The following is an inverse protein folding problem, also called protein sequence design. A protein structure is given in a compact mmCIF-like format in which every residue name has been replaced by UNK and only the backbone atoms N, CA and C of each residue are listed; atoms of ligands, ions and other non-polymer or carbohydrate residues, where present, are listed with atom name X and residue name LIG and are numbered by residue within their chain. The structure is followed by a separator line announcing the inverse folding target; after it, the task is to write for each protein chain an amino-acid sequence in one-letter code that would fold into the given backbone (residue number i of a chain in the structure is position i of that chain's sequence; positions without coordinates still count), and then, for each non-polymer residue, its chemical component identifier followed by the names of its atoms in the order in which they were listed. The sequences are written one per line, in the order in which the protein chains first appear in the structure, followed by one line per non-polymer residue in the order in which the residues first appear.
data_IF_047186607238
#
_entry.id   IF_047186607238
#
_cell.length_a   1.000
_cell.length_b   1.000
_cell.length_c   1.000
_cell.angle_alpha   90.00
_cell.angle_beta   90.00
_cell.angle_gamma   90.00
#
_symmetry.space_group_name_H-M   'P 1'
#
loop_
_entity.id
_entity.type
_entity.pdbx_description
1 polymer ?
#
# COMPACT_ATOMS: atom_id res chain seq x y z
N UNK A 1 18.55 8.16 -3.09
CA UNK A 1 18.62 9.02 -2.37
C UNK A 1 17.53 9.64 -2.27
N UNK A 2 16.70 9.91 -2.04
CA UNK A 2 14.88 10.45 -1.82
C UNK A 2 15.18 11.28 -0.28
N UNK A 3 14.86 12.89 -0.33
CA UNK A 3 14.81 13.04 0.77
C UNK A 3 13.86 12.85 1.61
N UNK A 4 13.35 11.67 2.14
CA UNK A 4 11.76 11.77 2.32
C UNK A 4 10.64 12.56 3.08
N UNK A 5 11.75 12.68 4.30
CA UNK A 5 11.02 13.69 5.67
C UNK A 5 10.33 15.16 4.79
N UNK A 6 11.49 15.88 4.10
CA UNK A 6 11.55 17.09 3.63
C UNK A 6 10.21 17.56 2.87
N UNK A 7 10.18 16.39 1.95
CA UNK A 7 8.95 16.34 0.95
C UNK A 7 7.73 16.55 1.50
N UNK A 8 7.67 15.87 2.72
CA UNK A 8 6.30 15.66 3.70
C UNK A 8 6.26 16.93 4.41
N UNK A 9 6.64 17.49 5.08
CA UNK A 9 6.39 18.82 6.10
C UNK A 9 6.26 19.56 4.90
N UNK A 10 6.77 19.96 3.62
CA UNK A 10 6.16 20.84 2.73
C UNK A 10 4.54 20.65 2.27
N UNK A 11 4.37 19.56 2.14
CA UNK A 11 2.89 19.58 2.17
C UNK A 11 1.94 19.37 2.66
N UNK A 12 2.41 18.85 4.15
CA UNK A 12 1.65 19.25 5.40
C UNK A 12 1.58 20.77 6.11
N UNK A 13 2.58 21.57 5.46
CA UNK A 13 1.97 22.68 5.85
C UNK A 13 0.79 22.82 5.31
N UNK A 14 0.66 23.22 4.11
CA UNK A 14 -0.51 23.20 3.25
C UNK A 14 -1.69 23.00 3.33
N UNK A 15 -1.91 21.78 3.89
CA UNK A 15 -2.86 21.05 4.45
C UNK A 15 -3.21 21.43 5.88
N UNK A 16 -2.07 21.77 6.61
CA UNK A 16 -2.37 22.68 7.97
C UNK A 16 -3.00 23.92 8.16
N UNK A 17 -2.84 24.35 6.85
CA UNK A 17 -3.30 25.61 6.47
C UNK A 17 -4.91 25.38 5.81
N UNK A 18 -5.01 24.55 5.31
CA UNK A 18 -6.37 24.18 5.10
C UNK A 18 -7.58 23.46 5.96
N UNK A 19 -7.04 22.42 7.20
CA UNK A 19 -8.22 21.71 7.69
C UNK A 19 -6.40 21.64 9.21
N UNK A 20 -6.73 22.44 9.80
CA UNK A 20 -5.15 22.28 10.99
C UNK A 20 -5.86 20.88 11.87
N UNK A 21 -7.10 21.06 12.22
CA UNK A 21 -7.31 19.49 13.27
C UNK A 21 -7.12 18.50 12.75
N UNK A 22 -7.33 18.17 11.42
CA UNK A 22 -7.15 17.02 10.61
C UNK A 22 -5.57 16.78 10.46
N UNK A 23 -4.45 17.93 9.96
CA UNK A 23 -3.39 17.92 10.10
C UNK A 23 -2.85 17.62 11.36
N UNK A 24 -3.32 18.14 12.23
CA UNK A 24 -2.40 17.95 13.73
C UNK A 24 -2.77 16.73 14.62
N UNK A 25 -4.23 16.01 14.51
CA UNK A 25 -5.18 15.02 15.33
C UNK A 25 -4.82 14.09 14.07
N UNK A 26 -5.02 13.55 13.28
CA UNK A 26 -5.47 12.82 12.38
C UNK A 26 -4.58 12.40 11.07
N UNK A 27 -3.12 13.05 11.54
CA UNK A 27 -1.99 12.60 10.86
C UNK A 27 -1.26 11.18 11.50
N UNK A 28 -1.12 10.02 11.17
CA UNK A 28 -0.63 9.42 12.30
C UNK A 28 1.06 8.50 11.89
N UNK A 29 1.53 8.70 12.09
CA UNK A 29 3.16 7.31 12.20
C UNK A 29 3.17 6.28 13.28
N UNK A 30 3.98 5.09 12.75
CA UNK A 30 3.73 4.14 13.50
C UNK A 30 2.92 3.32 13.45
N UNK A 31 2.19 2.98 12.25
CA UNK A 31 1.44 1.41 11.94
C UNK A 31 2.17 0.61 12.78
N UNK A 32 2.12 -0.02 13.95
CA UNK A 32 2.14 -1.48 14.07
C UNK A 32 1.31 -2.68 13.94
N UNK A 33 0.23 -2.55 14.56
CA UNK A 33 -1.08 -3.54 14.42
C UNK A 33 -2.41 -3.16 13.95
N UNK A 34 -3.34 -4.17 13.49
CA UNK A 34 -4.35 -3.91 13.51
C UNK A 34 -5.21 -3.62 14.09
N UNK A 35 -5.08 -3.36 15.20
CA UNK A 35 -5.76 -3.15 16.64
C UNK A 35 -5.37 -1.96 16.75
N UNK A 36 -4.09 -1.41 16.88
CA UNK A 36 -3.72 -0.45 16.96
C UNK A 36 -4.18 0.89 15.74
N UNK A 37 -4.36 0.46 14.36
CA UNK A 37 -5.17 1.23 13.65
C UNK A 37 -6.68 1.08 13.99
N UNK A 38 -7.13 0.07 14.26
CA UNK A 38 -8.66 0.59 14.92
C UNK A 38 -8.97 1.43 16.03
N UNK A 39 -8.20 1.06 16.88
CA UNK A 39 -7.74 2.31 18.15
C UNK A 39 -8.12 3.53 18.08
N UNK A 40 -7.02 4.47 16.47
CA UNK A 40 -7.50 5.34 15.94
C UNK A 40 -8.23 6.17 15.65
N UNK A 41 -9.16 4.99 14.78
CA UNK A 41 -10.90 5.21 14.58
C UNK A 41 -12.26 4.99 15.44
N UNK A 42 -11.69 4.63 16.34
CA UNK A 42 -12.91 3.73 17.32
C UNK A 42 -14.30 4.48 17.36
N UNK A 43 -15.44 3.25 17.44
CA UNK A 43 -16.27 4.08 17.97
C UNK A 43 -16.23 4.14 19.45
N UNK A 44 -17.80 4.50 19.94
CA UNK A 44 -17.74 4.89 21.36
C UNK A 44 -17.73 3.32 21.94
N UNK A 45 -17.19 3.23 23.56
CA UNK A 45 -17.35 1.61 24.10
C UNK A 45 -18.16 1.83 25.30
N UNK A 46 -19.14 1.04 25.02
CA UNK A 46 -20.51 1.23 26.55
C UNK A 46 -20.29 -0.29 27.16
N UNK A 47 -20.31 -0.15 28.38
CA UNK A 47 -20.30 -1.21 29.60
C UNK A 47 -21.86 -1.27 30.28
N UNK A 48 -22.56 -2.24 29.83
CA UNK A 48 -23.38 -2.76 30.95
C UNK A 48 -22.51 -3.04 32.62
N UNK A 49 -23.32 -2.14 33.10
CA UNK A 49 -23.30 -1.40 34.56
C UNK A 49 -24.54 -2.21 35.10
N UNK A 50 -24.10 -2.91 36.34
CA UNK A 50 -25.98 -3.34 37.58
C UNK A 50 -26.20 -1.62 38.25
N UNK A 51 -27.31 -1.28 38.17
CA UNK A 51 -27.71 -0.42 38.60
C UNK A 51 -27.53 -0.87 40.14
N UNK A 52 -27.28 0.07 40.74
CA UNK A 52 -27.17 -0.31 42.71
C UNK A 52 -28.27 0.90 43.50
N UNK A 53 -28.78 0.07 44.56
CA UNK A 53 -29.56 1.01 45.20
C UNK A 53 -28.83 1.55 46.06
N UNK A 54 -29.77 2.40 46.87
CA UNK A 54 -28.28 3.62 48.21
C UNK A 54 -28.32 2.65 48.50
N UNK A 55 -28.35 1.15 49.07
CA UNK A 55 -27.94 0.49 50.22
C UNK A 55 -26.79 -0.19 49.40
N UNK A 56 -26.40 -0.14 47.90
CA UNK A 56 -25.34 -0.48 47.38
C UNK A 56 -26.15 -2.49 46.76
N UNK A 57 -27.44 -2.47 46.83
CA UNK A 57 -27.77 -3.86 46.45
C UNK A 57 -27.89 -3.74 44.94
N UNK A 58 -27.74 -4.80 44.06
CA UNK A 58 -28.07 -4.66 43.08
C UNK A 58 -29.96 -4.86 42.75
N UNK A 59 -30.45 -4.16 41.97
CA UNK A 59 -31.90 -3.85 41.77
C UNK A 59 -32.13 -4.95 40.69
N UNK A 60 -31.44 -5.30 39.90
CA UNK A 60 -31.57 -6.33 38.66
C UNK A 60 -31.32 -5.84 37.39
N UNK A 61 -31.57 -4.30 37.10
CA UNK A 61 -31.50 -3.84 36.31
C UNK A 61 -29.88 -3.32 35.72
N UNK A 62 -29.82 -2.95 34.73
CA UNK A 62 -28.37 -2.80 34.04
C UNK A 62 -28.65 -0.89 33.18
N UNK A 63 -27.32 -0.47 33.30
CA UNK A 63 -27.60 0.74 32.84
C UNK A 63 -26.38 0.71 31.67
N UNK A 64 -26.78 1.16 30.62
CA UNK A 64 -25.22 1.11 29.63
C UNK A 64 -24.34 2.57 29.96
N UNK A 65 -22.90 2.57 30.25
CA UNK A 65 -22.23 3.67 30.88
C UNK A 65 -21.01 3.55 29.88
N UNK A 66 -21.18 4.80 28.61
CA UNK A 66 -20.09 5.17 28.19
C UNK A 66 -19.03 5.85 28.89
N UNK A 67 -18.15 4.19 28.35
CA UNK A 67 -16.01 4.20 28.62
C UNK A 67 -15.45 4.38 28.48
N UNK A 68 -15.47 4.58 27.08
CA UNK A 68 -14.84 5.93 26.07
C UNK A 68 -15.68 6.56 24.77
N UNK A 69 -15.45 7.66 24.88
CA UNK A 69 -16.11 8.56 23.97
C UNK A 69 -15.63 7.84 22.54
N UNK A 70 -14.59 7.01 22.09
CA UNK A 70 -13.64 6.97 21.14
C UNK A 70 -13.22 7.95 20.21
N UNK A 71 -13.51 8.02 18.65
CA UNK A 71 -12.84 8.88 18.01
C UNK A 71 -13.92 9.40 17.37
N UNK A 72 -14.29 10.90 17.08
CA UNK A 72 -15.60 11.52 15.79
C UNK A 72 -14.49 11.93 14.69
N UNK A 73 -14.08 12.20 14.15
CA UNK A 73 -13.15 12.17 12.99
C UNK A 73 -12.70 10.75 12.89
N UNK A 74 -13.17 9.81 12.21
CA UNK A 74 -12.91 9.17 11.54
C UNK A 74 -11.81 9.10 10.47
N UNK A 75 -11.55 10.61 9.75
CA UNK A 75 -10.38 10.18 9.15
C UNK A 75 -9.15 9.59 9.56
N UNK A 76 -7.97 9.27 8.89
CA UNK A 76 -6.64 8.63 9.21
C UNK A 76 -5.74 9.06 8.28
N UNK A 77 -4.68 10.02 8.49
CA UNK A 77 -3.62 9.22 7.48
C UNK A 77 -2.22 8.28 8.12
N UNK A 78 -2.47 7.68 7.97
CA UNK A 78 -0.65 6.61 8.42
C UNK A 78 0.55 6.86 7.70
N UNK A 79 1.48 8.24 7.79
CA UNK A 79 2.50 8.05 7.10
C UNK A 79 3.38 7.37 7.89
N UNK A 80 4.45 6.63 6.74
CA UNK A 80 5.38 5.55 6.95
C UNK A 80 6.44 6.32 6.68
N UNK A 81 7.74 6.90 7.20
CA UNK A 81 8.90 6.76 6.79
C UNK A 81 9.76 5.99 6.24
N UNK A 82 9.28 4.95 7.15
CA UNK A 82 10.18 3.54 7.04
C UNK A 82 9.09 2.51 6.71
N UNK A 83 8.77 2.16 5.58
CA UNK A 83 7.28 1.43 5.19
C UNK A 83 8.36 0.10 5.10
N UNK A 84 9.50 -0.39 5.04
CA UNK A 84 9.98 -1.66 5.16
C UNK A 84 9.73 -2.20 6.31
N UNK A 85 9.89 -1.72 7.31
CA UNK A 85 9.14 -2.14 9.14
C UNK A 85 8.01 -2.68 8.95
N UNK A 86 7.16 -2.16 8.04
CA UNK A 86 5.62 -2.99 8.16
C UNK A 86 5.56 -4.31 7.46
N UNK A 87 6.68 -4.68 6.23
CA UNK A 87 6.72 -5.76 5.77
C UNK A 87 7.72 -6.74 6.43
N UNK A 88 8.24 -6.26 6.74
CA UNK A 88 9.82 -6.73 7.45
C UNK A 88 9.07 -7.64 8.70
N UNK A 89 7.50 -7.19 9.55
CA UNK A 89 6.82 -8.39 10.43
C UNK A 89 7.30 -10.01 10.13
N UNK A 90 8.02 -10.55 10.83
CA UNK A 90 7.67 -11.49 10.54
C UNK A 90 6.07 -12.31 11.01
N UNK A 91 5.89 -13.18 9.79
CA UNK A 91 4.78 -14.26 10.44
C UNK A 91 4.20 -14.58 11.70
N UNK A 92 4.33 -13.78 12.71
CA UNK A 92 3.91 -14.03 13.67
C UNK A 92 2.38 -14.24 13.65
N UNK A 93 2.07 -15.38 14.30
CA UNK A 93 0.63 -16.11 14.47
C UNK A 93 -0.05 -15.13 14.98
N UNK A 94 -0.84 -14.06 14.49
CA UNK A 94 -1.50 -13.14 15.13
C UNK A 94 -1.20 -11.75 14.72
N UNK A 95 -0.75 -11.18 13.60
CA UNK A 95 -0.39 -10.13 13.02
C UNK A 95 -2.08 -9.78 12.01
N UNK A 96 -2.68 -8.88 12.65
CA UNK A 96 -4.00 -8.63 12.14
C UNK A 96 -4.10 -7.38 10.78
N UNK A 97 -2.71 -6.49 11.18
CA UNK A 97 -2.86 -5.57 10.23
C UNK A 97 -3.13 -5.45 8.62
N UNK A 98 -2.42 -6.38 7.94
CA UNK A 98 -2.67 -6.57 6.30
C UNK A 98 -4.22 -7.05 6.34
N UNK A 99 -5.13 -7.96 6.54
CA UNK A 99 -5.92 -8.25 6.57
C UNK A 99 -6.98 -6.97 7.24
N UNK A 100 -6.70 -6.33 8.31
CA UNK A 100 -7.49 -5.02 8.26
C UNK A 100 -6.91 -3.78 7.53
N UNK A 101 -6.06 -3.48 6.97
CA UNK A 101 -5.67 -2.25 6.09
C UNK A 101 -6.32 -2.76 4.52
N UNK A 102 -6.68 -4.06 4.54
CA UNK A 102 -7.51 -4.59 2.83
C UNK A 102 -9.23 -4.04 3.59
N UNK A 103 -9.27 -4.44 4.49
CA UNK A 103 -10.88 -4.57 4.94
C UNK A 103 -11.06 -2.46 4.91
N UNK A 104 -10.07 -2.21 5.83
CA UNK A 104 -10.28 -0.53 6.14
C UNK A 104 -10.55 0.34 4.61
N UNK A 105 -9.90 -0.28 3.18
CA UNK A 105 -9.72 -0.09 2.14
C UNK A 105 -11.07 -0.21 1.35
N UNK A 106 -12.01 -1.46 1.64
CA UNK A 106 -13.18 -1.65 0.60
C UNK A 106 -14.45 -1.08 1.63
N UNK A 107 -14.35 -1.38 2.76
CA UNK A 107 -15.48 -0.61 3.54
C UNK A 107 -15.26 0.46 4.75
N UNK A 108 -14.23 0.30 5.13
CA UNK A 108 -13.89 1.35 6.02
C UNK A 108 -14.72 0.63 7.48
N UNK A 109 -15.29 -0.16 7.44
CA UNK A 109 -15.81 -0.92 9.14
C UNK A 109 -15.11 -2.06 9.37
N UNK A 110 -14.31 -1.96 10.35
CA UNK A 110 -13.33 -2.67 11.19
C UNK A 110 -13.52 -3.16 12.64
N UNK A 111 -13.46 -4.18 12.86
CA UNK A 111 -13.43 -4.84 13.94
C UNK A 111 -12.45 -5.82 14.13
N UNK A 112 -12.16 -5.74 15.60
CA UNK A 112 -11.67 -7.37 16.22
C UNK A 112 -11.72 -7.96 17.33
N UNK A 113 -12.37 -9.26 16.74
CA UNK A 113 -12.85 -10.28 17.82
C UNK A 113 -12.17 -10.60 18.83
N UNK A 114 -11.03 -10.14 18.95
CA UNK A 114 -10.53 -10.55 20.43
C UNK A 114 -11.11 -10.12 21.94
N UNK A 115 -11.23 -11.14 22.77
CA UNK A 115 -11.89 -11.39 24.25
C UNK A 115 -11.32 -9.91 24.53
N UNK A 116 -10.01 -9.85 24.71
CA UNK A 116 -9.31 -8.56 25.49
C UNK A 116 -9.69 -7.35 25.11
N UNK A 117 -9.78 -7.06 24.01
CA UNK A 117 -9.87 -5.89 23.03
C UNK A 117 -10.75 -5.70 22.10
N UNK A 118 -12.08 -5.40 22.50
CA UNK A 118 -12.98 -5.24 21.33
C UNK A 118 -12.97 -4.02 21.01
N UNK A 119 -12.15 -3.58 19.90
CA UNK A 119 -12.29 -2.52 19.30
C UNK A 119 -12.66 -2.69 17.95
N UNK A 120 -14.32 -1.75 17.92
CA UNK A 120 -14.61 -1.55 16.49
C UNK A 120 -14.81 -0.16 15.78
N UNK A 121 -14.62 0.46 14.38
CA UNK A 121 -14.49 1.84 14.05
C UNK A 121 -15.48 1.09 12.65
N UNK A 122 -16.85 2.10 12.88
CA UNK A 122 -17.68 2.04 11.71
C UNK A 122 -17.24 3.58 10.48
N UNK A 123 -17.24 3.17 9.60
CA UNK A 123 -17.19 3.81 8.74
C UNK A 123 -15.78 4.88 8.58
N UNK A 124 -14.64 4.28 8.95
CA UNK A 124 -13.20 4.78 8.81
C UNK A 124 -12.49 4.71 7.93
N UNK A 125 -12.35 6.36 7.27
CA UNK A 125 -11.55 6.84 6.16
C UNK A 125 -10.33 6.66 6.39
N UNK A 126 -9.46 5.72 6.18
CA UNK A 126 -7.92 5.58 6.39
C UNK A 126 -7.19 5.58 4.65
N UNK A 127 -5.99 6.42 4.76
CA UNK A 127 -4.98 6.93 4.45
C UNK A 127 -3.81 6.20 4.25
N UNK A 128 -3.35 6.07 3.41
CA UNK A 128 -1.31 5.15 3.83
C UNK A 128 -0.87 5.72 2.83
N UNK A 129 0.44 6.76 3.69
CA UNK A 129 1.50 7.17 2.50
C UNK A 129 2.87 6.58 3.21
N UNK A 130 3.09 5.51 2.65
CA UNK A 130 4.29 5.01 3.14
C UNK A 130 5.68 5.02 1.81
N UNK A 131 6.91 5.11 2.53
CA UNK A 131 8.21 5.34 1.86
C UNK A 131 8.72 3.92 2.09
N UNK A 132 9.61 3.65 1.10
CA UNK A 132 10.12 2.53 0.87
C UNK A 132 11.56 2.76 -0.18
N UNK A 133 11.86 1.80 -0.09
CA UNK A 133 13.63 1.50 -1.29
C UNK A 133 13.27 0.21 -1.73
N UNK A 134 13.07 0.64 -3.44
CA UNK A 134 13.22 -0.59 -4.61
C UNK A 134 13.89 -2.16 -3.93
N UNK A 135 14.93 -1.95 -3.45
CA UNK A 135 14.93 -3.29 -2.97
C UNK A 135 14.46 -4.08 -1.64
N UNK A 136 14.14 -3.20 -0.74
CA UNK A 136 13.63 -3.42 0.26
C UNK A 136 12.22 -3.83 0.09
N UNK A 137 11.11 -3.22 -0.82
CA UNK A 137 10.21 -3.83 -1.13
C UNK A 137 9.60 -4.92 -1.74
N UNK A 138 11.02 -5.16 -3.02
CA UNK A 138 11.10 -6.35 -3.25
C UNK A 138 11.38 -7.73 -2.47
N UNK A 139 12.22 -7.37 -1.57
CA UNK A 139 12.35 -8.43 -0.73
C UNK A 139 11.48 -8.65 0.16
N UNK A 140 10.91 -7.92 0.45
CA UNK A 140 9.83 -8.05 2.05
C UNK A 140 8.48 -8.15 1.54
N UNK A 141 7.87 -7.64 0.27
CA UNK A 141 6.67 -8.06 -0.03
C UNK A 141 6.49 -9.67 -0.46
N UNK A 142 5.80 -10.71 0.01
CA UNK A 142 5.97 -11.36 -0.11
C UNK A 142 5.01 -11.90 -1.58
N UNK A 143 4.73 -13.37 -2.11
CA UNK A 143 3.64 -13.71 -3.11
C UNK A 143 2.69 -13.62 -2.78
N UNK A 144 2.78 -13.99 -1.07
CA UNK A 144 1.40 -14.39 -0.36
C UNK A 144 0.83 -13.31 0.08
N UNK A 145 1.25 -12.19 0.34
CA UNK A 145 0.56 -11.12 0.58
C UNK A 145 0.44 -10.21 -0.32
N UNK A 146 0.93 -9.81 -2.19
CA UNK A 146 0.61 -9.50 -2.79
C UNK A 146 -0.81 -10.63 -3.46
N UNK A 147 -0.58 -11.60 -3.34
CA UNK A 147 -1.69 -12.54 -4.02
C UNK A 147 -2.85 -12.43 -2.88
N UNK A 148 -2.98 -11.85 -1.56
CA UNK A 148 -3.64 -11.72 -1.01
C UNK A 148 -4.27 -10.19 -1.33
N UNK A 149 -3.58 -9.44 -1.94
CA UNK A 149 -4.26 -8.63 -2.60
C UNK A 149 -4.09 -7.09 -1.38
N UNK A 150 -3.13 -7.22 -0.92
CA UNK A 150 -2.36 -5.76 0.15
C UNK A 150 -0.90 -4.94 -1.40
N UNK A 151 -1.19 -5.82 -1.91
CA UNK A 151 -0.09 -4.25 -2.64
C UNK A 151 -1.19 -3.76 -4.02
N UNK A 152 -1.97 -4.25 -4.35
CA UNK A 152 -2.97 -4.20 -5.38
C UNK A 152 -3.64 -2.73 -4.68
N UNK A 153 -3.74 -2.91 -3.93
CA UNK A 153 -4.17 -1.25 -3.04
C UNK A 153 -3.55 -0.29 -2.56
N UNK A 154 -1.98 -0.39 -3.34
CA UNK A 154 -1.39 0.91 -3.04
C UNK A 154 -0.99 1.14 -4.33
N UNK A 155 -0.71 2.50 -4.68
CA UNK A 155 -0.41 3.26 -5.82
C UNK A 155 1.12 3.01 -5.82
N UNK A 156 1.65 2.64 -6.80
CA UNK A 156 3.05 2.28 -6.76
C UNK A 156 3.69 3.39 -7.53
N UNK A 157 4.74 4.38 -6.64
CA UNK A 157 5.13 5.60 -7.12
C UNK A 157 6.88 5.91 -6.94
N UNK A 158 7.56 5.44 -8.52
CA UNK A 158 8.94 5.74 -7.99
C UNK A 158 9.41 7.33 -8.26
N UNK A 159 9.68 7.88 -7.39
CA UNK A 159 9.79 8.92 -7.07
C UNK A 159 11.91 8.66 -7.04
N UNK A 160 12.65 9.87 -7.98
CA UNK A 160 13.76 9.80 -7.81
C UNK A 160 14.33 11.76 -7.46
N UNK A 161 15.59 11.72 -6.89
CA UNK A 161 15.26 13.44 -6.67
C UNK A 161 15.57 13.74 -7.87
N UNK A 162 15.40 15.10 -7.90
CA UNK A 162 15.63 15.73 -9.29
C UNK A 162 16.67 16.95 -9.51
N UNK A 163 17.06 16.88 -8.61
CA UNK A 163 18.12 18.31 -8.44
C UNK A 163 18.72 17.90 -7.01
N UNK A 164 19.61 18.79 -6.88
CA UNK A 164 20.77 18.69 -5.63
C UNK A 164 21.00 20.19 -5.32
N UNK A 165 20.26 20.35 -4.26
CA UNK A 165 20.05 22.26 -3.60
C UNK A 165 21.16 22.17 -2.54
N UNK A 166 21.88 22.34 -2.81
CA UNK A 166 23.00 22.49 -1.20
C UNK A 166 22.03 23.13 -0.11
N UNK A 167 21.75 24.26 -0.55
CA UNK A 167 20.94 25.91 0.35
C UNK A 167 19.74 25.54 0.42
N UNK A 168 19.03 24.05 -0.23
CA UNK A 168 17.66 24.09 0.12
C UNK A 168 16.76 24.77 -1.15
N UNK A 169 15.60 24.47 -1.09
CA UNK A 169 14.76 25.27 -2.17
C UNK A 169 14.52 26.87 -1.36
N UNK A 170 14.07 27.80 -2.08
CA UNK A 170 13.64 29.20 -1.28
C UNK A 170 11.86 28.74 -1.51
N UNK A 171 11.71 28.35 -0.88
CA UNK A 171 9.50 27.70 -0.71
C UNK A 171 9.75 28.94 0.19
N UNK A 172 10.03 29.65 1.40
CA UNK A 172 9.91 30.97 1.78
C UNK A 172 9.69 31.95 1.22
N UNK A 173 9.90 32.24 -0.57
CA UNK A 173 10.15 32.72 -1.45
C UNK A 173 8.51 32.70 -2.06
N UNK A 174 8.37 31.24 -1.74
CA UNK A 174 6.49 30.93 -2.81
C UNK A 174 5.53 31.39 -2.00
N UNK A 175 4.78 32.21 -2.50
CA UNK A 175 2.88 32.67 -2.34
C UNK A 175 2.59 31.32 -2.72
N UNK A 176 2.30 30.44 -1.53
CA UNK A 176 1.37 29.38 -1.04
C UNK A 176 -0.39 30.19 -1.27
N UNK A 177 -0.23 30.84 -1.09
CA UNK A 177 -2.15 31.48 -0.72
C UNK A 177 -3.12 31.12 -1.44
N UNK A 178 -2.77 31.55 -2.84
CA UNK A 178 -3.51 30.96 -4.44
C UNK A 178 -4.17 29.43 -4.27
N UNK A 179 -2.89 28.89 -3.98
CA UNK A 179 -3.20 27.29 -3.96
C UNK A 179 -4.33 27.05 -2.44
N UNK A 180 -3.50 27.03 -1.54
CA UNK A 180 -4.27 26.83 -0.09
C UNK A 180 -5.90 27.76 -0.07
N UNK A 181 -5.88 29.16 -0.82
CA UNK A 181 -7.94 28.86 -1.09
C UNK A 181 -8.29 28.56 -2.01
N UNK A 182 -7.81 27.75 -2.57
CA UNK A 182 -8.21 27.13 -3.81
C UNK A 182 -8.35 25.36 -3.27
N UNK A 183 -7.34 25.06 -2.44
CA UNK A 183 -7.93 24.20 -1.92
C UNK A 183 -9.10 23.91 -0.70
N UNK A 184 -8.58 24.87 -0.12
CA UNK A 184 -9.87 25.02 1.24
C UNK A 184 -11.34 25.08 0.12
N UNK A 185 -11.42 25.79 -0.68
CA UNK A 185 -12.44 26.14 -1.03
C UNK A 185 -12.74 24.92 -1.79
N UNK A 186 -12.58 23.66 -2.41
CA UNK A 186 -12.84 22.73 -2.88
C UNK A 186 -12.95 21.75 -1.84
N UNK A 187 -12.02 21.77 -0.97
CA UNK A 187 -12.57 21.06 0.33
C UNK A 187 -14.00 21.19 0.99
N UNK A 188 -14.26 22.66 1.17
CA UNK A 188 -15.40 23.44 1.46
C UNK A 188 -16.52 22.86 0.83
N UNK A 189 -16.63 22.93 -0.34
CA UNK A 189 -17.85 23.07 -1.35
C UNK A 189 -18.13 21.22 -1.69
N UNK A 190 -17.08 20.70 -1.31
CA UNK A 190 -17.29 19.18 -1.75
C UNK A 190 -17.96 18.34 -1.03
N UNK A 191 -17.61 18.06 0.33
CA UNK A 191 -17.45 17.99 1.94
C UNK A 191 -19.13 17.07 1.92
N UNK A 192 -20.22 17.35 1.49
CA UNK A 192 -21.29 16.74 1.00
C UNK A 192 -22.00 16.24 0.02
N UNK A 193 -20.88 15.53 -1.05
CA UNK A 193 -20.76 15.05 -2.08
C UNK A 193 -20.74 13.57 -1.58
N UNK A 194 -22.05 12.69 -1.92
CA UNK A 194 -21.87 10.99 -1.67
C UNK A 194 -21.39 10.37 -2.67
N UNK A 195 -21.81 10.79 -3.82
CA UNK A 195 -21.94 10.01 -5.72
C UNK A 195 -21.48 11.23 -6.40
N UNK A 196 -20.61 11.08 -7.04
CA UNK A 196 -20.80 11.55 -8.88
C UNK A 196 -20.93 10.34 -9.54
N UNK A 197 -21.29 11.11 -11.14
CA UNK A 197 -21.93 9.95 -11.97
C UNK A 197 -20.76 10.57 -13.34
N UNK A 198 -20.54 9.94 -13.65
CA UNK A 198 -19.67 10.62 -15.33
C UNK A 198 -20.45 10.50 -16.34
N UNK A 199 -20.14 12.00 -16.84
CA UNK A 199 -20.60 12.67 -17.71
C UNK A 199 -20.57 11.46 -19.14
N UNK A 200 -21.13 11.79 -20.39
CA UNK A 200 -21.07 10.76 -21.37
C UNK A 200 -19.54 10.87 -21.94
N UNK A 201 -18.95 11.94 -21.68
CA UNK A 201 -17.54 11.81 -22.54
C UNK A 201 -16.71 10.53 -21.58
N UNK A 202 -16.58 10.53 -20.40
CA UNK A 202 -15.82 10.22 -19.59
C UNK A 202 -16.68 8.99 -19.31
N UNK A 203 -17.64 8.07 -19.71
CA UNK A 203 -18.42 7.22 -20.16
C UNK A 203 -17.92 6.33 -21.15
N UNK A 204 -17.45 7.42 -22.38
CA UNK A 204 -17.26 6.49 -23.70
C UNK A 204 -15.69 6.00 -23.88
N UNK A 205 -15.05 7.42 -22.85
CA UNK A 205 -13.60 6.67 -22.76
C UNK A 205 -13.53 5.44 -21.40
N UNK A 206 -14.57 5.83 -20.55
CA UNK A 206 -14.42 4.16 -19.85
C UNK A 206 -14.45 2.95 -20.17
N UNK A 207 -15.82 2.64 -20.69
CA UNK A 207 -16.36 1.79 -21.72
C UNK A 207 -14.84 1.52 -22.86
N UNK A 208 -14.06 1.94 -23.34
CA UNK A 208 -13.08 1.99 -24.11
C UNK A 208 -11.85 1.25 -23.03
N UNK A 209 -11.31 1.73 -21.89
CA UNK A 209 -10.54 1.44 -21.25
C UNK A 209 -10.60 0.65 -20.63
N UNK A 210 -11.98 0.34 -19.85
CA UNK A 210 -11.96 -1.13 -19.00
C UNK A 210 -11.59 -2.56 -19.51
N UNK A 211 -11.67 -2.99 -20.46
CA UNK A 211 -11.03 -4.56 -20.74
C UNK A 211 -9.90 -4.20 -20.11
N UNK A 212 -9.12 -3.68 -20.55
CA UNK A 212 -7.43 -3.55 -20.55
C UNK A 212 -7.38 -3.50 -19.24
N UNK A 213 -7.92 -2.52 -18.72
CA UNK A 213 -7.76 -2.50 -17.00
C UNK A 213 -7.99 -3.80 -16.17
N UNK A 214 -9.24 -4.71 -16.97
CA UNK A 214 -9.75 -5.74 -16.11
C UNK A 214 -9.29 -6.87 -16.41
N UNK A 215 -7.94 -6.71 -17.60
CA UNK A 215 -7.37 -8.05 -18.25
C UNK A 215 -6.87 -9.21 -17.38
N UNK A 216 -5.82 -8.08 -16.10
CA UNK A 216 -4.97 -8.59 -15.51
C UNK A 216 -3.87 -9.17 -15.96
N UNK A 217 -2.40 -8.97 -14.93
CA UNK A 217 -1.32 -10.15 -15.86
C UNK A 217 -0.77 -11.27 -14.44
N UNK A 218 -0.50 -12.19 -15.23
CA UNK A 218 0.79 -13.05 -14.35
C UNK A 218 1.64 -12.26 -13.88
N UNK A 219 2.00 -13.28 -12.72
CA UNK A 219 3.38 -12.95 -11.46
C UNK A 219 2.71 -11.86 -10.56
N UNK A 220 4.32 -11.48 -9.96
CA UNK A 220 3.78 -10.37 -8.76
C UNK A 220 3.27 -9.76 -9.33
N UNK A 221 3.65 -8.71 -10.59
CA UNK A 221 3.40 -7.65 -11.35
C UNK A 221 2.18 -7.16 -11.37
N UNK A 222 1.00 -8.32 -11.92
CA UNK A 222 -0.74 -8.66 -12.16
C UNK A 222 -1.09 -8.75 -10.61
N UNK A 223 -0.71 -9.03 -9.41
CA UNK A 223 -0.89 -9.42 -8.67
C UNK A 223 -0.93 -7.78 -7.68
N UNK A 224 -0.30 -7.34 -7.93
CA UNK A 224 0.13 -5.65 -7.25
C UNK A 224 -0.78 -4.65 -8.16
N UNK A 225 -1.25 -5.11 -9.64
CA UNK A 225 -1.74 -4.27 -10.55
C UNK A 225 -3.27 -4.70 -10.52
N UNK A 226 -4.02 -5.80 -9.99
CA UNK A 226 -4.91 -5.88 -10.57
C UNK A 226 -6.59 -5.63 -9.94
N UNK A 227 -5.89 -4.12 -9.49
CA UNK A 227 -7.34 -3.42 -8.84
C UNK A 227 -7.28 -1.91 -9.68
N UNK A 228 -6.76 -1.80 -10.80
CA UNK A 228 -6.68 -1.23 -11.83
C UNK A 228 -7.80 0.06 -11.63
N UNK A 229 -8.69 -0.85 -12.41
CA UNK A 229 -10.54 0.43 -12.57
C UNK A 229 -10.45 0.68 -11.06
N UNK A 230 -10.68 0.38 -9.92
CA UNK A 230 -11.06 0.92 -8.63
C UNK A 230 -10.00 1.66 -8.19
N UNK A 231 -8.66 2.02 -8.64
CA UNK A 231 -7.50 2.86 -8.39
C UNK A 231 -7.97 4.33 -9.49
N UNK A 232 -8.08 3.75 -10.62
CA UNK A 232 -8.98 5.09 -11.80
C UNK A 232 -9.50 5.64 -11.56
N UNK A 233 -10.69 5.26 -11.11
CA UNK A 233 -11.71 5.31 -10.47
C UNK A 233 -11.74 6.46 -9.15
N UNK A 234 -11.07 6.00 -8.35
CA UNK A 234 -10.55 7.03 -7.01
C UNK A 234 -9.91 7.95 -7.24
N UNK A 235 -9.21 7.72 -8.43
CA UNK A 235 -8.41 9.17 -8.41
C UNK A 235 -9.18 9.99 -9.13
N UNK A 236 -10.00 9.71 -9.96
CA UNK A 236 -10.34 10.31 -11.12
C UNK A 236 -12.02 11.21 -10.20
N UNK A 237 -12.69 10.69 -9.61
CA UNK A 237 -13.42 11.09 -8.45
C UNK A 237 -12.68 12.32 -7.85
N UNK A 238 -11.38 11.92 -7.28
CA UNK A 238 -10.72 13.21 -6.29
C UNK A 238 -10.66 14.11 -7.24
N UNK A 239 -10.04 14.55 -8.81
CA UNK A 239 -9.67 15.10 -9.36
C UNK A 239 -11.07 15.94 -9.76
N UNK A 240 -12.03 15.30 -10.10
CA UNK A 240 -13.78 16.02 -9.99
C UNK A 240 -13.82 17.11 -8.99
N UNK A 241 -13.81 16.11 -8.01
CA UNK A 241 -14.13 16.95 -6.99
C UNK A 241 -13.03 18.31 -6.47
N UNK A 242 -11.82 18.08 -6.66
CA UNK A 242 -10.79 19.38 -6.72
C UNK A 242 -11.28 20.43 -7.50
N UNK A 243 -11.47 19.98 -8.79
CA UNK A 243 -11.75 21.28 -10.05
C UNK A 243 -13.52 21.44 -9.06
N UNK A 244 -14.50 21.17 -7.90
CA UNK A 244 -15.62 21.56 -7.50
C UNK A 244 -16.55 21.16 -8.00
N UNK A 245 -16.72 19.88 -9.22
CA UNK A 245 -17.35 19.32 -9.78
C UNK A 245 -18.44 18.18 -8.96
N UNK A 246 -19.47 17.83 -9.84
CA UNK A 246 -20.26 16.77 -9.24
C UNK A 246 -20.31 15.84 -10.11
N UNK A 247 -19.74 15.94 -11.47
CA UNK A 247 -19.45 15.12 -12.22
C UNK A 247 -18.34 14.54 -12.74
N UNK A 248 -18.14 13.45 -13.17
CA UNK A 248 -16.27 13.10 -13.70
C UNK A 248 -16.81 13.19 -15.34
N UNK A 249 -15.48 14.26 -15.51
CA UNK A 249 -15.84 14.56 -16.95
C UNK A 249 -14.45 13.81 -17.33
N UNK A 250 -14.50 13.80 -19.12
CA UNK A 250 -13.83 13.43 -20.05
C UNK A 250 -12.17 13.77 -19.29
N UNK A 251 -11.59 14.71 -18.66
CA UNK A 251 -10.59 15.27 -18.40
C UNK A 251 -10.44 14.76 -16.97
N UNK A 252 -10.81 14.47 -16.41
CA UNK A 252 -10.72 14.21 -14.71
C UNK A 252 -10.09 12.61 -15.26
N UNK A 253 -10.94 11.83 -16.00
CA UNK A 253 -10.77 10.24 -16.27
C UNK A 253 -9.19 10.42 -16.83
N UNK A 254 -9.57 10.87 -17.81
CA UNK A 254 -7.76 11.11 -18.90
C UNK A 254 -6.45 11.46 -17.66
N UNK A 255 -6.62 11.93 -16.72
CA UNK A 255 -6.16 12.56 -15.87
C UNK A 255 -5.47 11.62 -14.60
N UNK A 256 -6.62 10.83 -14.55
CA UNK A 256 -6.71 9.37 -13.57
C UNK A 256 -5.85 8.70 -14.22
N UNK A 257 -6.26 8.50 -15.33
CA UNK A 257 -5.53 7.03 -16.26
C UNK A 257 -3.82 7.73 -16.51
N UNK A 258 -3.51 9.04 -16.47
CA UNK A 258 -2.28 9.22 -16.65
C UNK A 258 -1.21 9.06 -15.59
N UNK A 259 -2.01 9.14 -14.23
CA UNK A 259 -1.33 8.95 -12.70
C UNK A 259 -1.24 7.36 -13.10
N UNK A 260 -2.25 6.50 -12.96
CA UNK A 260 -2.07 5.11 -13.21
C UNK A 260 -1.39 4.27 -14.23
N UNK A 261 -1.26 4.90 -15.18
CA UNK A 261 -0.51 4.66 -15.95
C UNK A 261 1.17 4.67 -15.50
N UNK A 262 1.60 5.44 -15.00
CA UNK A 262 3.11 6.08 -14.12
C UNK A 262 3.20 5.01 -12.92
N UNK A 263 2.29 4.80 -12.39
CA UNK A 263 1.54 3.54 -11.58
C UNK A 263 2.10 2.37 -11.49
N UNK A 264 1.74 2.06 -12.70
CA UNK A 264 1.49 0.69 -13.42
C UNK A 264 3.01 0.59 -14.13
N UNK A 265 3.94 1.72 -14.66
CA UNK A 265 5.09 1.51 -14.78
C UNK A 265 6.08 1.75 -14.03
N UNK A 266 5.99 2.50 -12.88
CA UNK A 266 6.94 1.91 -11.25
C UNK A 266 6.43 0.88 -10.94
N UNK A 267 5.46 -0.12 -11.25
CA UNK A 267 4.82 -1.31 -10.41
C UNK A 267 5.95 -2.06 -11.67
N UNK A 268 5.85 -2.00 -12.68
CA UNK A 268 6.75 -3.19 -13.94
C UNK A 268 8.19 -2.83 -13.58
N UNK A 269 8.54 -1.69 -12.71
CA UNK A 269 9.92 -1.21 -12.66
C UNK A 269 10.38 -1.78 -11.91
N UNK A 270 9.66 -1.82 -10.58
CA UNK A 270 9.89 -2.43 -9.25
C UNK A 270 9.44 -3.97 -9.38
N UNK A 271 8.63 -4.80 -9.72
CA UNK A 271 8.11 -6.25 -9.60
C UNK A 271 8.53 -6.78 -11.28
N UNK A 272 8.33 -6.13 -12.58
CA UNK A 272 8.43 -6.89 -13.42
C UNK A 272 9.35 -7.90 -13.86
N UNK A 273 10.44 -8.05 -12.90
CA UNK A 273 11.40 -9.22 -13.44
C UNK A 273 11.52 -9.53 -12.13
N UNK A 274 10.39 -9.50 -11.10
CA UNK A 274 10.48 -9.96 -9.36
C UNK A 274 9.17 -11.42 -9.69
N UNK A 275 9.48 -12.84 -9.11
CA UNK A 275 8.81 -13.69 -9.35
C UNK A 275 8.14 -13.87 -8.34
N UNK A 276 8.35 -13.05 -7.08
CA UNK A 276 7.96 -12.89 -5.50
C UNK A 276 8.76 -13.79 -4.50
N UNK A 277 9.10 -15.02 -5.20
CA UNK A 277 10.60 -15.36 -4.38
C UNK A 277 11.94 -14.80 -4.57
N UNK A 278 12.57 -14.48 -2.96
CA UNK A 278 13.31 -13.96 -3.34
C UNK A 278 14.65 -15.15 -3.36
N UNK A 279 14.39 -15.90 -3.53
CA UNK A 279 15.69 -17.00 -3.49
C UNK A 279 16.06 -16.86 -4.95
N UNK A 280 14.51 -17.20 -6.39
CA UNK A 280 14.67 -17.21 -7.19
C UNK A 280 15.09 -15.86 -7.86
N UNK A 281 14.84 -14.72 -7.68
CA UNK A 281 14.97 -13.65 -7.84
C UNK A 281 16.70 -13.13 -7.50
N UNK A 282 17.36 -13.57 -6.47
CA UNK A 282 18.55 -13.82 -6.59
C UNK A 282 19.21 -14.32 -7.29
N UNK A 283 18.81 -15.55 -7.22
CA UNK A 283 19.51 -16.57 -8.57
C UNK A 283 19.15 -15.93 -10.17
N UNK A 284 18.21 -15.36 -10.53
CA UNK A 284 18.23 -15.16 -11.80
C UNK A 284 19.12 -13.94 -11.82
N UNK A 285 19.00 -13.27 -10.64
CA UNK A 285 20.22 -11.65 -10.65
C UNK A 285 21.36 -12.15 -10.92
N UNK A 286 22.16 -13.14 -10.39
CA UNK A 286 23.24 -13.38 -10.39
C UNK A 286 23.49 -14.07 -11.63
N UNK A 287 22.83 -15.51 -12.34
CA UNK A 287 22.81 -15.59 -13.75
C UNK A 287 22.88 -14.14 -14.47
N UNK A 288 21.90 -13.46 -14.46
CA UNK A 288 21.48 -12.43 -15.51
C UNK A 288 23.42 -11.29 -15.35
N UNK A 289 23.83 -11.09 -13.94
CA UNK A 289 25.59 -11.18 -14.43
C UNK A 289 26.05 -11.85 -14.26
N UNK A 290 26.35 -12.46 -14.77
CA UNK A 290 27.21 -14.22 -14.96
C UNK A 290 27.11 -14.79 -16.16
N UNK A 291 27.55 -14.38 -17.48
CA UNK A 291 26.96 -14.25 -18.71
C UNK A 291 27.61 -16.08 -19.25
N UNK A 292 28.44 -16.97 -18.37
CA UNK A 292 29.15 -18.19 -18.27
C UNK A 292 28.37 -19.53 -17.59
N UNK A 293 27.27 -18.66 -16.66
CA UNK A 293 26.27 -19.42 -15.83
C UNK A 293 27.40 -19.82 -14.74
N UNK A 294 26.13 -20.23 -13.57
CA UNK A 294 26.29 -20.67 -12.34
C UNK A 294 25.61 -22.51 -12.36
N UNK A 295 27.10 -23.37 -11.83
CA UNK A 295 26.61 -24.65 -11.15
C UNK A 295 25.56 -24.19 -10.03
N UNK A 296 24.94 -25.59 -9.82
CA UNK A 296 24.56 -25.45 -8.53
C UNK A 296 25.26 -25.11 -7.08
N UNK A 297 26.33 -25.83 -7.20
CA UNK A 297 27.19 -25.56 -6.36
C UNK A 297 27.19 -23.90 -5.89
N UNK A 298 27.99 -22.92 -6.91
CA UNK A 298 28.16 -21.80 -7.09
C UNK A 298 26.71 -21.25 -7.01
N UNK A 299 25.45 -21.68 -7.07
CA UNK A 299 24.54 -21.00 -7.03
C UNK A 299 24.33 -21.31 -4.71
N UNK A 300 24.65 -21.97 -4.71
CA UNK A 300 24.42 -22.84 -3.33
C UNK A 300 25.29 -21.61 -2.39
N UNK A 301 26.26 -21.10 -2.89
CA UNK A 301 27.27 -20.14 -2.06
C UNK A 301 26.97 -18.98 -2.04
N UNK A 302 26.18 -18.01 -3.26
CA UNK A 302 25.35 -17.55 -3.01
C UNK A 302 24.99 -16.52 -1.96
N UNK A 303 24.54 -18.15 -0.94
CA UNK A 303 24.03 -17.79 -0.06
C UNK A 303 24.56 -18.44 1.04
N UNK A 304 25.94 -18.07 1.06
CA UNK A 304 27.04 -19.22 2.31
C UNK A 304 26.17 -20.42 2.37
N UNK A 305 26.16 -21.07 1.38
CA UNK A 305 25.36 -22.12 1.82
C UNK A 305 24.32 -22.81 3.11
N UNK A 306 23.48 -21.61 2.88
CA UNK A 306 22.73 -21.41 4.13
C UNK A 306 21.45 -21.81 4.18
N UNK A 307 21.11 -22.41 2.47
CA UNK A 307 19.58 -22.09 2.04
C UNK A 307 19.73 -24.36 1.46
N UNK A 308 18.69 -24.50 1.75
CA UNK A 308 18.70 -25.69 1.61
C UNK A 308 18.79 -26.48 0.10
N UNK A 309 18.85 -27.92 -0.61
CA UNK A 309 18.70 -28.18 -1.66
C UNK A 309 17.42 -28.48 -2.27
N UNK A 310 16.46 -28.65 -1.49
CA UNK A 310 15.11 -28.45 -2.07
C UNK A 310 14.83 -27.15 -2.35
N UNK A 311 15.03 -26.09 -1.25
CA UNK A 311 14.57 -24.47 -1.91
C UNK A 311 14.81 -23.80 -2.74
N UNK A 312 16.28 -24.14 -3.16
CA UNK A 312 17.39 -23.92 -4.17
C UNK A 312 16.21 -24.36 -5.82
N UNK A 313 16.15 -26.14 -5.53
CA UNK A 313 15.60 -26.33 -6.43
C UNK A 313 13.86 -26.12 -6.58
N UNK A 314 13.29 -25.49 -6.07
CA UNK A 314 12.26 -24.86 -6.25
C UNK A 314 12.13 -23.39 -6.81
N UNK A 315 13.02 -22.90 -6.54
CA UNK A 315 13.51 -21.79 -7.18
C UNK A 315 14.14 -21.70 -8.55
N UNK A 316 14.83 -22.46 -8.84
CA UNK A 316 15.11 -22.98 -10.37
C UNK A 316 14.14 -23.43 -11.09
N UNK A 317 13.14 -24.43 -10.46
CA UNK A 317 12.22 -24.89 -11.11
C UNK A 317 11.16 -23.97 -11.53
N UNK A 318 10.85 -23.01 -10.21
CA UNK A 318 9.72 -21.80 -10.88
C UNK A 318 10.30 -21.09 -12.09
N UNK A 319 11.99 -20.47 -11.94
CA UNK A 319 12.55 -20.09 -13.47
C UNK A 319 12.60 -20.56 -14.21
N UNK A 320 12.48 -21.81 -14.87
CA UNK A 320 12.65 -23.02 -15.28
C UNK A 320 11.17 -22.74 -16.10
N UNK A 321 10.23 -23.01 -15.69
CA UNK A 321 8.92 -22.93 -15.38
C UNK A 321 8.13 -21.81 -16.38
N UNK A 322 9.17 -20.68 -15.74
CA UNK A 322 8.71 -19.10 -15.80
C UNK A 322 9.30 -18.31 -17.21
N UNK A 323 10.58 -19.19 -17.74
CA UNK A 323 11.12 -19.54 -19.33
C UNK A 323 12.04 -18.53 -18.97
N UNK A 324 12.54 -17.95 -17.86
CA UNK A 324 13.67 -17.14 -17.03
C UNK A 324 14.99 -17.70 -17.50
N UNK A 325 15.42 -18.59 -17.35
CA UNK A 325 16.58 -19.54 -17.03
C UNK A 325 16.59 -20.71 -18.18
N UNK A 326 17.72 -21.14 -18.56
CA UNK A 326 18.08 -22.77 -19.27
C UNK A 326 19.02 -23.53 -18.21
N UNK A 327 18.58 -24.63 -18.22
CA UNK A 327 19.75 -25.81 -17.85
C UNK A 327 20.22 -26.71 -18.91
N UNK A 328 21.87 -26.29 -18.76
CA UNK A 328 22.26 -28.07 -19.15
C UNK A 328 23.43 -28.57 -18.55
N UNK A 329 23.36 -29.83 -19.09
CA UNK A 329 24.28 -30.42 -18.39
C UNK A 329 25.70 -30.46 -18.77
N UNK A 330 26.44 -30.07 -17.78
CA UNK A 330 28.04 -30.24 -17.90
C UNK A 330 28.58 -31.58 -17.66
N UNK A 331 29.34 -32.13 -18.57
CA UNK A 331 30.12 -33.02 -18.13
C UNK A 331 31.22 -32.69 -17.26
N UNK A 332 31.26 -34.24 -16.27
CA UNK A 332 32.55 -33.51 -15.23
C UNK A 332 32.89 -35.08 -15.19
N UNK A 333 34.39 -35.26 -14.76
CA UNK A 333 35.23 -36.39 -14.23
C UNK A 333 34.30 -37.31 -13.57
N UNK A 334 33.24 -37.04 -12.80
CA UNK A 334 31.77 -37.21 -12.27
C UNK A 334 31.19 -37.48 -12.49
N UNK A 335 29.72 -37.48 -11.24
CA UNK A 335 28.08 -37.39 -11.79
C UNK A 335 27.92 -35.75 -12.80
N UNK A 336 27.44 -35.26 -13.94
CA UNK A 336 27.17 -34.47 -14.42
C UNK A 336 26.55 -33.46 -13.65
N UNK A 337 27.12 -32.29 -13.63
CA UNK A 337 26.98 -30.91 -13.25
C UNK A 337 25.83 -30.40 -14.08
N UNK A 338 24.83 -29.84 -13.37
CA UNK A 338 24.26 -28.65 -13.64
C UNK A 338 24.20 -27.28 -13.96
N UNK A 339 24.22 -26.68 -15.09
CA UNK A 339 25.12 -25.54 -15.23
C UNK A 339 23.57 -24.83 -15.44
N UNK A 340 23.21 -24.10 -15.22
CA UNK A 340 22.12 -22.65 -15.45
C UNK A 340 22.51 -21.18 -16.02
N UNK A 341 21.66 -21.05 -16.87
CA UNK A 341 22.44 -19.27 -17.34
C UNK A 341 20.93 -18.86 -16.97
N UNK A 342 20.94 -17.46 -17.53
CA UNK A 342 19.76 -16.66 -17.47
C UNK A 342 19.35 -16.50 -19.12
N UNK A 343 18.28 -16.29 -19.22
CA UNK A 343 17.62 -16.72 -21.03
C UNK A 343 17.69 -14.85 -21.15
#
# INVERSE_FOLDING_TARGET
KARKGSSWSHVLNIFQACDPVWAHERVKSGLSSGEGLIWNVRDPIYKKEPVKDKGGKHTGEYQETCVDPGIDDKRLLAQEAEFASLLHMPDRSGNTLFPIIRKAWETGNLESLTKNSPARATNAHISIVGHIVKDEVRRYLSRTEAGNGFGNRFLWVCAKRSKYLPEGGQTDKLNFSPLICRLKSAIESTRGIRKLNRDEGAREIWCAVYPQLSQGMPGLLGAVTSRAEAQVMRLACLYALLDGLTEIKATHLRAALAVWEYCDASAKFIFGDALGDPIADEILTALRNNFHGLTRTGISDLFGRNRGKDQIGRALGTLLEAGLVQMEQEETNGRNAERWYAR
#
